data_IF_521946536736
#
_entry.id   IF_521946536736
#
_cell.length_a   1.000
_cell.length_b   1.000
_cell.length_c   1.000
_cell.angle_alpha   90.00
_cell.angle_beta   90.00
_cell.angle_gamma   90.00
#
_symmetry.space_group_name_H-M   'P 1'
#
loop_
_entity.id
_entity.type
_entity.pdbx_description
1 polymer ?
#
# COMPACT_ATOMS: atom_id res chain seq x y z
N UNK A 1 -25.41 47.62 -57.27
CA UNK A 1 -24.15 47.45 -56.97
C UNK A 1 -24.45 46.48 -56.35
N UNK A 2 -24.26 45.11 -56.28
CA UNK A 2 -24.85 44.05 -56.16
C UNK A 2 -23.67 42.75 -55.38
N UNK A 3 -24.17 42.81 -54.28
CA UNK A 3 -23.05 42.02 -53.68
C UNK A 3 -22.83 39.97 -54.43
N UNK A 4 -22.03 40.22 -54.56
CA UNK A 4 -21.74 38.65 -54.78
C UNK A 4 -21.29 38.12 -53.52
N UNK A 5 -22.22 37.37 -52.80
CA UNK A 5 -21.96 36.06 -52.40
C UNK A 5 -21.22 35.11 -53.13
N UNK A 6 -19.64 35.06 -52.79
CA UNK A 6 -18.77 33.93 -52.88
C UNK A 6 -19.28 32.81 -52.25
N UNK A 7 -20.20 31.62 -52.45
CA UNK A 7 -20.43 30.38 -52.44
C UNK A 7 -19.49 29.77 -52.32
N UNK A 8 -18.79 29.57 -51.64
CA UNK A 8 -17.68 28.71 -51.42
C UNK A 8 -18.24 27.33 -51.67
N UNK A 9 -17.77 26.98 -53.53
CA UNK A 9 -18.84 25.66 -53.71
C UNK A 9 -17.67 24.27 -52.78
N UNK A 10 -18.70 24.33 -51.81
CA UNK A 10 -18.11 22.88 -51.09
C UNK A 10 -17.96 21.42 -51.50
N UNK A 11 -16.37 21.91 -51.86
CA UNK A 11 -15.59 20.70 -52.60
C UNK A 11 -16.36 19.23 -52.70
N UNK A 12 -16.22 18.46 -53.84
CA UNK A 12 -17.22 17.64 -53.05
C UNK A 12 -16.50 16.23 -52.40
N UNK A 13 -15.12 16.58 -51.94
CA UNK A 13 -13.92 16.19 -50.59
C UNK A 13 -14.79 16.34 -49.28
N UNK A 14 -15.11 17.79 -49.46
CA UNK A 14 -15.91 18.17 -48.24
C UNK A 14 -16.91 17.68 -47.69
N UNK A 15 -17.99 17.31 -48.85
CA UNK A 15 -19.21 16.94 -48.15
C UNK A 15 -18.81 15.22 -47.91
N UNK A 16 -17.78 14.66 -48.97
CA UNK A 16 -17.46 13.26 -48.30
C UNK A 16 -16.55 12.80 -47.75
N UNK A 17 -15.59 13.54 -47.60
CA UNK A 17 -14.99 13.68 -46.46
C UNK A 17 -14.67 14.14 -45.02
N UNK A 18 -14.85 15.48 -45.09
CA UNK A 18 -15.06 15.97 -44.04
C UNK A 18 -16.41 16.00 -43.20
N UNK A 19 -17.28 15.86 -43.99
CA UNK A 19 -18.79 15.75 -43.86
C UNK A 19 -19.50 14.52 -43.26
N UNK A 20 -18.69 13.29 -43.19
CA UNK A 20 -18.73 12.12 -42.94
C UNK A 20 -17.79 11.63 -41.61
N UNK A 21 -18.93 11.19 -40.82
CA UNK A 21 -18.52 11.34 -39.23
C UNK A 21 -17.73 9.75 -38.96
N UNK A 22 -17.61 9.12 -39.80
CA UNK A 22 -17.03 7.36 -39.85
C UNK A 22 -15.86 8.22 -40.07
N UNK A 23 -15.05 8.91 -41.12
CA UNK A 23 -13.75 9.63 -41.79
C UNK A 23 -13.54 10.44 -40.70
N UNK A 24 -14.10 11.28 -40.05
CA UNK A 24 -13.52 11.94 -39.27
C UNK A 24 -13.40 11.37 -37.75
N UNK A 25 -14.08 10.58 -37.10
CA UNK A 25 -13.56 9.50 -36.37
C UNK A 25 -12.30 8.77 -36.69
N UNK A 26 -12.54 8.18 -37.98
CA UNK A 26 -10.98 7.46 -38.27
C UNK A 26 -10.23 8.65 -38.41
N UNK A 27 -9.92 9.58 -38.80
CA UNK A 27 -9.02 10.48 -38.97
C UNK A 27 -8.34 11.17 -37.09
N UNK A 28 -9.58 11.38 -36.26
CA UNK A 28 -9.71 11.44 -35.02
C UNK A 28 -8.57 10.25 -34.26
N UNK A 29 -9.20 9.15 -34.17
CA UNK A 29 -8.38 7.78 -34.30
C UNK A 29 -6.28 7.49 -34.49
N UNK A 30 -6.65 7.86 -35.88
CA UNK A 30 -5.03 7.81 -36.58
C UNK A 30 -4.51 8.86 -36.08
N UNK A 31 -4.96 10.26 -35.94
CA UNK A 31 -3.73 11.38 -35.24
C UNK A 31 -3.63 10.80 -33.65
N UNK A 32 -4.76 10.24 -33.11
CA UNK A 32 -4.41 10.20 -31.47
C UNK A 32 -3.20 8.80 -31.58
N UNK A 33 -3.20 7.94 -32.36
CA UNK A 33 -2.04 6.65 -33.26
C UNK A 33 -1.20 7.76 -33.49
N UNK A 34 -0.87 8.47 -33.97
CA UNK A 34 0.02 9.20 -34.24
C UNK A 34 1.04 9.72 -33.19
N UNK A 35 0.11 10.75 -32.57
CA UNK A 35 0.50 11.20 -31.12
C UNK A 35 1.39 10.24 -30.41
N UNK A 36 0.32 8.93 -30.25
CA UNK A 36 1.16 7.98 -29.42
C UNK A 36 2.79 7.46 -29.85
N UNK A 37 2.72 6.92 -31.03
CA UNK A 37 3.36 6.75 -31.54
C UNK A 37 5.08 7.64 -31.68
N UNK A 38 4.87 9.12 -31.97
CA UNK A 38 5.80 9.96 -32.13
C UNK A 38 6.78 10.01 -30.21
N UNK A 39 5.43 10.31 -29.72
CA UNK A 39 5.77 10.45 -28.20
C UNK A 39 6.42 9.03 -27.46
N UNK A 40 6.00 8.05 -28.18
CA UNK A 40 7.12 6.69 -27.99
C UNK A 40 8.59 6.77 -28.64
N UNK A 41 8.47 7.46 -29.58
CA UNK A 41 9.96 7.68 -30.14
C UNK A 41 10.66 8.47 -29.44
N UNK A 42 9.88 9.33 -28.94
CA UNK A 42 10.61 10.77 -28.05
C UNK A 42 11.11 10.79 -26.63
N UNK A 43 10.55 9.01 -26.22
CA UNK A 43 10.45 8.27 -24.61
C UNK A 43 12.05 8.67 -24.36
N UNK A 44 13.41 8.70 -24.63
CA UNK A 44 14.21 9.15 -24.49
C UNK A 44 14.79 10.63 -24.01
N UNK A 45 14.03 11.26 -24.35
CA UNK A 45 13.70 12.88 -23.87
C UNK A 45 13.12 12.80 -22.45
N UNK A 46 12.19 11.72 -21.89
CA UNK A 46 11.42 11.56 -20.60
C UNK A 46 12.45 10.44 -20.10
N UNK A 47 13.13 9.93 -20.06
CA UNK A 47 13.83 9.00 -19.80
C UNK A 47 14.63 9.48 -18.13
N UNK A 48 15.16 10.58 -18.63
CA UNK A 48 16.34 11.53 -17.61
C UNK A 48 14.85 11.96 -16.29
N UNK A 49 13.65 12.33 -16.83
CA UNK A 49 12.57 12.62 -15.93
C UNK A 49 12.20 11.28 -15.24
N UNK A 50 12.26 10.26 -15.86
CA UNK A 50 11.27 9.07 -14.98
C UNK A 50 12.60 8.52 -14.41
N UNK A 51 13.83 8.90 -14.54
CA UNK A 51 14.67 8.09 -13.74
C UNK A 51 15.01 9.15 -12.46
N UNK A 52 15.15 10.46 -12.57
CA UNK A 52 15.17 11.54 -11.73
C UNK A 52 13.93 11.12 -10.62
N UNK A 53 12.46 11.21 -10.86
CA UNK A 53 11.61 10.82 -10.19
C UNK A 53 11.64 9.50 -9.38
N UNK A 54 12.02 8.32 -10.70
CA UNK A 54 12.45 7.17 -9.30
C UNK A 54 13.45 6.99 -8.39
N UNK A 55 14.11 8.41 -8.43
CA UNK A 55 15.43 8.54 -6.96
C UNK A 55 14.45 8.78 -5.92
N UNK A 56 13.88 10.00 -6.52
CA UNK A 56 12.89 10.66 -5.22
C UNK A 56 12.45 10.40 -4.73
N UNK A 57 11.11 9.38 -5.94
CA UNK A 57 9.85 8.97 -5.14
C UNK A 57 9.57 8.31 -4.01
N UNK A 58 10.59 7.32 -3.25
CA UNK A 58 11.18 6.57 -2.50
C UNK A 58 11.29 7.49 -0.98
N UNK A 59 11.88 9.00 -1.09
CA UNK A 59 11.87 9.65 0.26
C UNK A 59 11.08 10.47 0.06
N UNK A 60 10.21 11.13 -0.90
CA UNK A 60 9.11 12.07 -1.20
C UNK A 60 7.67 11.20 -0.15
N UNK A 61 7.82 9.95 -0.76
CA UNK A 61 6.39 8.79 -0.25
C UNK A 61 6.79 8.84 1.22
N UNK A 62 8.03 8.16 1.78
CA UNK A 62 8.13 8.32 3.05
C UNK A 62 8.20 9.18 3.83
N UNK A 63 8.23 10.27 3.10
CA UNK A 63 8.02 11.44 4.30
C UNK A 63 6.51 12.10 3.96
N UNK A 64 5.78 11.43 2.89
CA UNK A 64 4.65 12.03 3.46
C UNK A 64 4.05 11.18 3.60
N UNK A 65 4.13 9.73 3.83
CA UNK A 65 3.35 8.92 4.78
C UNK A 65 3.57 9.12 6.25
N UNK A 66 4.77 9.53 6.66
CA UNK A 66 5.23 10.07 7.97
C UNK A 66 4.46 11.64 8.22
N UNK A 67 4.25 12.74 7.53
CA UNK A 67 3.45 13.91 7.42
C UNK A 67 2.51 13.47 7.91
N UNK A 68 1.42 12.52 7.40
CA UNK A 68 -0.38 12.33 8.06
C UNK A 68 0.31 11.72 9.24
N UNK A 69 0.98 10.97 9.40
CA UNK A 69 0.70 10.52 10.74
C UNK A 69 1.12 11.35 11.74
N UNK A 70 2.48 12.20 11.30
CA UNK A 70 2.83 13.24 12.60
C UNK A 70 2.20 14.56 12.48
N UNK A 71 1.74 15.08 11.68
CA UNK A 71 1.29 16.11 11.69
C UNK A 71 0.00 16.57 12.43
N UNK A 72 -0.76 15.53 12.66
CA UNK A 72 -1.57 15.78 14.15
C UNK A 72 -0.71 15.96 15.38
N UNK A 73 0.42 15.47 15.70
CA UNK A 73 1.00 15.44 16.97
C UNK A 73 1.72 16.76 17.27
N UNK A 74 2.44 17.32 15.93
CA UNK A 74 2.51 18.50 15.95
C UNK A 74 1.68 19.86 15.95
N UNK A 75 0.46 19.49 15.27
CA UNK A 75 -0.79 20.48 15.56
C UNK A 75 -1.31 20.14 16.99
N UNK A 76 -1.43 19.28 17.88
CA UNK A 76 -1.51 18.92 19.45
C UNK A 76 -0.83 20.13 19.80
N UNK A 77 1.14 19.82 19.50
CA UNK A 77 1.62 20.24 20.22
C UNK A 77 1.03 22.22 20.32
N UNK A 78 1.46 22.75 18.90
CA UNK A 78 0.89 23.96 18.57
C UNK A 78 -0.22 24.34 19.02
N UNK A 79 -1.44 23.99 19.45
CA UNK A 79 -2.90 24.34 19.99
C UNK A 79 -2.07 24.17 21.46
N UNK A 80 -1.30 23.86 22.48
CA UNK A 80 -0.56 24.12 23.53
C UNK A 80 0.66 25.24 23.59
N UNK A 81 0.45 25.98 22.55
CA UNK A 81 1.28 27.32 22.21
C UNK A 81 3.00 27.01 22.51
N UNK A 82 3.09 25.55 22.18
CA UNK A 82 4.75 25.39 21.57
C UNK A 82 4.64 25.83 20.49
N UNK A 83 5.77 26.41 19.86
CA UNK A 83 6.28 27.11 18.60
C UNK A 83 6.20 25.24 17.54
N UNK A 84 5.74 25.65 16.25
CA UNK A 84 5.92 24.94 15.30
C UNK A 84 7.21 24.26 15.06
N UNK A 85 7.87 24.94 14.84
CA UNK A 85 9.64 24.86 14.75
C UNK A 85 10.09 23.72 16.20
N UNK A 86 9.85 23.96 17.54
CA UNK A 86 10.13 23.62 18.46
C UNK A 86 9.51 21.92 18.19
N UNK A 87 7.96 22.37 18.10
CA UNK A 87 7.14 20.82 17.99
C UNK A 87 7.76 19.85 17.33
N UNK A 88 8.29 20.48 16.07
CA UNK A 88 8.56 19.74 15.03
C UNK A 88 10.83 18.79 15.37
N UNK A 89 11.11 19.93 16.00
CA UNK A 89 12.77 18.94 16.23
C UNK A 89 11.93 18.36 17.04
N UNK A 90 11.09 18.27 18.62
CA UNK A 90 10.87 17.61 19.40
C UNK A 90 10.26 16.00 19.12
N UNK A 91 9.67 15.91 17.89
CA UNK A 91 9.12 15.22 17.27
C UNK A 91 10.06 13.88 16.54
N UNK A 92 10.85 14.98 16.02
CA UNK A 92 12.26 14.01 15.05
C UNK A 92 13.13 13.59 16.19
N UNK A 93 13.54 14.32 17.33
CA UNK A 93 14.13 13.85 18.41
C UNK A 93 13.74 12.58 19.32
N UNK A 94 12.12 12.34 19.30
CA UNK A 94 11.38 11.45 20.14
C UNK A 94 11.59 10.12 18.62
N UNK A 95 11.30 10.39 17.54
CA UNK A 95 11.59 9.22 16.49
C UNK A 95 12.98 8.92 17.00
N UNK A 96 13.64 9.99 16.35
CA UNK A 96 15.12 8.92 16.43
C UNK A 96 15.70 8.06 17.39
N UNK A 97 14.76 8.84 18.73
CA UNK A 97 15.53 8.04 19.91
C UNK A 97 14.68 6.82 19.72
N UNK A 98 13.61 6.40 19.30
CA UNK A 98 12.58 5.69 19.35
C UNK A 98 12.86 4.98 18.32
N UNK A 99 13.70 5.07 17.24
CA UNK A 99 13.86 4.21 15.88
C UNK A 99 15.38 3.47 16.39
N UNK A 100 16.34 3.86 16.94
CA UNK A 100 17.39 3.79 17.85
C UNK A 100 17.74 2.89 18.97
N UNK A 101 16.55 2.75 19.58
CA UNK A 101 16.25 2.19 21.03
C UNK A 101 15.39 0.63 20.43
N UNK A 102 14.78 0.95 19.54
CA UNK A 102 13.41 0.08 18.83
C UNK A 102 14.60 -1.07 18.30
N UNK A 103 15.43 -0.44 16.82
CA UNK A 103 16.49 -1.47 16.52
C UNK A 103 17.27 -1.95 17.36
N UNK A 104 18.16 -1.13 18.29
CA UNK A 104 18.79 -1.90 19.68
C UNK A 104 18.53 -3.04 20.20
N UNK A 105 17.22 -3.07 20.32
CA UNK A 105 16.57 -3.90 21.29
C UNK A 105 15.87 -5.17 19.74
N UNK A 106 15.72 -4.60 18.70
CA UNK A 106 14.78 -5.44 17.72
C UNK A 106 15.88 -6.26 17.05
N UNK A 107 16.78 -5.72 16.71
CA UNK A 107 18.03 -6.16 15.75
C UNK A 107 18.43 -8.01 16.70
N UNK A 108 18.85 -7.40 17.22
CA UNK A 108 19.62 -8.41 18.07
C UNK A 108 18.84 -9.75 18.56
N UNK A 109 17.61 -9.17 19.27
CA UNK A 109 16.51 -10.35 19.32
C UNK A 109 15.92 -11.09 18.40
N UNK A 110 15.36 -10.43 17.13
CA UNK A 110 15.14 -11.10 15.73
C UNK A 110 16.62 -12.35 15.26
N UNK A 111 17.72 -11.38 15.48
CA UNK A 111 18.88 -12.11 14.89
C UNK A 111 19.29 -13.62 15.61
N UNK A 112 19.05 -13.44 17.15
CA UNK A 112 18.88 -14.58 18.38
C UNK A 112 17.99 -15.46 17.95
N UNK A 113 16.52 -14.57 17.41
CA UNK A 113 15.34 -15.93 17.55
C UNK A 113 15.56 -16.61 16.01
N UNK A 114 15.63 -15.65 14.83
CA UNK A 114 16.27 -16.43 13.35
C UNK A 114 16.98 -17.59 13.52
N UNK A 115 18.12 -17.35 14.27
CA UNK A 115 19.44 -18.50 14.52
C UNK A 115 18.91 -19.32 15.34
N UNK A 116 18.74 -18.80 16.89
CA UNK A 116 17.97 -20.14 17.59
C UNK A 116 16.86 -20.90 16.37
N UNK A 117 16.21 -20.47 15.83
CA UNK A 117 15.09 -21.55 14.75
C UNK A 117 16.27 -22.03 13.91
N UNK A 118 16.63 -21.67 12.98
CA UNK A 118 17.90 -22.15 12.03
C UNK A 118 18.30 -23.44 12.82
N UNK A 119 18.74 -23.40 13.92
CA UNK A 119 19.44 -24.68 14.50
C UNK A 119 18.79 -25.50 14.98
N UNK A 120 17.86 -25.00 15.51
CA UNK A 120 16.73 -26.05 16.22
C UNK A 120 15.53 -26.84 15.20
N UNK A 121 15.74 -26.30 13.73
CA UNK A 121 15.32 -26.93 12.59
C UNK A 121 15.19 -28.45 12.46
N UNK A 122 16.67 -29.22 12.81
CA UNK A 122 16.62 -30.69 12.88
C UNK A 122 16.20 -31.23 13.69
N UNK A 123 16.15 -30.79 14.89
CA UNK A 123 15.37 -31.35 15.79
C UNK A 123 14.36 -31.42 15.91
N UNK A 124 13.22 -30.29 15.84
CA UNK A 124 11.85 -30.05 15.03
C UNK A 124 11.15 -30.95 13.92
N UNK A 125 12.06 -31.06 12.98
CA UNK A 125 11.76 -32.38 12.43
C UNK A 125 11.74 -33.92 12.41
N UNK A 126 12.87 -34.12 13.19
CA UNK A 126 12.53 -35.73 13.90
C UNK A 126 11.50 -35.72 15.09
N UNK A 127 11.35 -34.55 15.41
CA UNK A 127 9.87 -34.41 16.33
C UNK A 127 8.58 -34.61 15.44
N UNK A 128 8.37 -34.11 14.77
CA UNK A 128 7.51 -34.55 13.63
C UNK A 128 7.51 -35.64 13.28
N UNK A 129 8.74 -35.92 12.63
CA UNK A 129 8.69 -37.46 12.26
C UNK A 129 8.11 -38.47 13.15
N UNK A 130 8.52 -38.61 15.00
CA UNK A 130 8.45 -39.03 15.42
C UNK A 130 6.38 -38.69 16.15
N UNK A 131 5.77 -38.23 15.79
CA UNK A 131 4.96 -38.00 15.92
C UNK A 131 3.71 -38.14 14.76
N UNK A 132 4.16 -38.04 13.30
CA UNK A 132 3.62 -38.42 12.51
C UNK A 132 3.75 -40.12 12.03
N UNK A 133 4.75 -41.19 12.77
CA UNK A 133 5.51 -42.36 13.10
C UNK A 133 4.11 -43.17 13.68
N UNK A 134 3.92 -41.78 15.05
CA UNK A 134 3.15 -43.02 16.00
C UNK A 134 1.24 -42.32 15.59
N UNK A 135 0.93 -41.52 15.07
CA UNK A 135 -0.16 -41.46 14.45
C UNK A 135 -0.73 -42.76 13.39
N UNK A 136 0.50 -42.63 12.49
CA UNK A 136 0.25 -43.84 11.46
C UNK A 136 0.37 -44.87 11.30
N UNK A 137 1.29 -45.49 12.29
CA UNK A 137 1.73 -46.61 12.83
C UNK A 137 0.40 -47.24 13.93
N UNK A 138 -0.25 -46.02 14.24
CA UNK A 138 -1.63 -46.60 15.08
C UNK A 138 -2.68 -46.63 14.29
N UNK A 139 -2.51 -45.37 13.66
CA UNK A 139 -4.75 -45.05 13.21
C UNK A 139 -4.20 -44.97 11.38
N UNK A 140 -3.39 -45.54 10.41
CA UNK A 140 -3.21 -45.80 9.06
C UNK A 140 -2.66 -47.43 8.42
N UNK A 141 -3.74 -47.92 7.80
CA UNK A 141 -3.50 -48.94 7.26
C UNK A 141 -1.99 -48.90 6.35
N UNK A 142 -1.78 -50.59 6.53
CA UNK A 142 0.21 -50.57 6.40
C UNK A 142 0.19 -49.96 4.76
N UNK A 143 -1.21 -50.32 4.03
CA UNK A 143 -0.76 -49.94 2.57
C UNK A 143 -0.54 -48.32 2.34
N UNK A 144 -0.65 -47.38 3.03
CA UNK A 144 -0.75 -46.12 2.92
C UNK A 144 0.84 -45.91 3.63
N UNK A 145 1.76 -46.59 4.06
CA UNK A 145 2.56 -46.01 5.10
C UNK A 145 3.83 -45.68 4.30
N UNK A 146 4.18 -46.61 3.46
CA UNK A 146 5.04 -45.71 2.08
C UNK A 146 4.73 -44.50 1.65
N UNK A 147 3.84 -44.81 1.38
CA UNK A 147 3.30 -42.60 0.49
C UNK A 147 3.49 -41.61 1.78
N UNK A 148 3.40 -42.12 3.02
CA UNK A 148 3.34 -41.08 3.79
C UNK A 148 5.04 -40.93 4.19
N UNK A 149 5.73 -41.90 4.30
CA UNK A 149 7.36 -41.84 5.13
C UNK A 149 8.04 -40.88 3.45
N UNK A 150 7.63 -41.35 2.18
CA UNK A 150 8.22 -40.50 1.20
C UNK A 150 7.74 -39.36 1.07
N UNK A 151 6.70 -38.43 1.36
CA UNK A 151 5.99 -37.86 1.17
C UNK A 151 6.65 -36.65 2.57
N UNK A 152 6.83 -37.32 3.87
CA UNK A 152 7.24 -36.81 5.16
C UNK A 152 8.67 -36.47 5.09
N UNK A 153 9.73 -37.29 4.23
CA UNK A 153 11.03 -37.26 3.55
C UNK A 153 10.90 -36.04 2.90
N UNK A 154 10.66 -35.94 2.22
CA UNK A 154 10.26 -35.10 1.20
C UNK A 154 10.33 -33.32 1.62
N UNK A 155 9.42 -33.81 2.39
CA UNK A 155 9.32 -32.27 3.12
C UNK A 155 9.63 -32.26 3.99
N UNK A 156 10.20 -32.55 4.89
CA UNK A 156 11.44 -32.73 5.67
C UNK A 156 13.04 -31.90 4.64
N UNK A 157 12.95 -32.23 3.70
CA UNK A 157 14.47 -32.09 3.43
C UNK A 157 13.60 -30.53 2.57
N UNK A 158 13.00 -30.31 2.22
CA UNK A 158 12.29 -29.45 1.40
C UNK A 158 11.82 -28.03 2.20
N UNK A 159 12.15 -28.21 3.54
CA UNK A 159 11.87 -27.20 4.55
C UNK A 159 13.20 -26.96 5.27
N UNK A 160 14.38 -27.73 5.36
CA UNK A 160 15.37 -27.75 5.84
C UNK A 160 16.35 -26.37 4.56
N UNK A 161 16.00 -27.21 3.17
CA UNK A 161 16.42 -26.35 1.95
C UNK A 161 15.93 -24.92 1.86
N UNK A 162 14.34 -24.92 2.91
CA UNK A 162 13.81 -23.27 2.58
C UNK A 162 14.01 -22.66 4.05
N UNK A 163 14.65 -23.38 5.00
CA UNK A 163 14.66 -22.90 6.19
C UNK A 163 16.41 -22.09 5.76
N UNK A 164 17.02 -22.84 5.69
CA UNK A 164 18.61 -22.74 5.40
C UNK A 164 18.84 -21.22 4.20
N UNK A 165 18.11 -21.81 3.18
CA UNK A 165 17.70 -20.74 2.02
C UNK A 165 17.27 -19.46 2.52
N UNK A 166 16.12 -19.27 3.45
CA UNK A 166 15.46 -18.01 4.27
C UNK A 166 16.58 -17.37 5.17
N UNK A 167 17.28 -18.18 5.64
CA UNK A 167 18.03 -17.73 6.83
C UNK A 167 19.38 -17.35 5.90
N UNK A 168 19.90 -17.50 5.15
CA UNK A 168 20.88 -16.75 4.39
C UNK A 168 20.38 -15.70 3.36
N UNK A 169 19.29 -15.99 2.50
CA UNK A 169 18.80 -14.64 1.67
C UNK A 169 18.11 -13.84 3.33
N UNK A 170 17.53 -13.68 4.22
CA UNK A 170 17.56 -12.12 4.97
C UNK A 170 18.65 -12.15 5.63
N UNK A 171 19.69 -12.91 6.03
CA UNK A 171 21.19 -12.48 6.02
C UNK A 171 21.64 -11.59 4.97
N UNK A 172 21.77 -11.69 4.03
CA UNK A 172 22.03 -11.64 2.88
C UNK A 172 21.10 -10.10 2.75
N UNK A 173 20.10 -10.13 2.41
CA UNK A 173 18.96 -8.99 2.10
C UNK A 173 19.72 -7.69 2.99
N UNK A 174 19.57 -8.20 4.64
CA UNK A 174 20.14 -7.59 5.68
C UNK A 174 21.68 -6.69 5.29
N UNK A 175 22.44 -7.81 5.00
CA UNK A 175 23.75 -7.36 4.29
C UNK A 175 23.80 -6.69 3.49
N UNK A 176 23.29 -6.59 2.25
CA UNK A 176 22.86 -5.80 0.79
C UNK A 176 21.77 -4.65 0.61
N UNK A 177 20.66 -4.50 1.96
CA UNK A 177 20.47 -3.21 2.62
C UNK A 177 21.71 -2.34 2.95
N UNK A 178 22.54 -2.89 3.79
CA UNK A 178 23.40 -1.77 4.27
C UNK A 178 24.54 -1.59 3.49
N UNK A 179 24.79 -2.69 2.54
CA UNK A 179 26.08 -2.56 1.50
C UNK A 179 25.41 -1.82 -0.07
N UNK A 180 24.53 -1.70 -0.37
CA UNK A 180 24.34 -1.64 -1.82
C UNK A 180 22.96 -0.89 -2.10
N UNK A 181 22.78 -0.08 -1.95
CA UNK A 181 21.20 0.97 -2.74
C UNK A 181 21.83 2.08 -2.36
N UNK A 182 22.12 3.09 -3.47
CA UNK A 182 22.68 4.34 -3.32
C UNK A 182 21.40 5.34 -3.28
N UNK A 183 20.01 4.52 -3.67
CA UNK A 183 18.59 4.92 -3.95
C UNK A 183 18.09 4.79 -2.09
N UNK A 184 18.94 4.13 -0.96
CA UNK A 184 18.10 3.59 0.34
C UNK A 184 18.63 5.14 1.36
N UNK A 185 20.34 4.80 0.94
CA UNK A 185 21.23 6.06 1.51
C UNK A 185 20.68 7.70 1.18
N UNK A 186 20.53 7.71 0.05
CA UNK A 186 19.55 9.11 -0.57
C UNK A 186 18.48 9.07 0.12
N UNK A 187 17.48 8.25 0.14
CA UNK A 187 16.46 8.43 1.07
C UNK A 187 16.33 8.51 2.69
N UNK A 188 17.01 7.55 2.94
CA UNK A 188 17.12 8.21 4.83
C UNK A 188 17.87 9.47 5.24
N UNK A 189 18.70 10.14 4.17
CA UNK A 189 19.04 11.13 4.29
C UNK A 189 17.94 12.17 3.68
N UNK A 190 17.37 12.38 2.32
CA UNK A 190 16.31 13.27 2.19
C UNK A 190 15.24 12.98 2.53
N UNK A 191 14.45 12.39 3.17
CA UNK A 191 13.30 12.17 3.47
C UNK A 191 13.56 12.75 4.97
N UNK A 192 14.06 13.01 5.57
CA UNK A 192 14.13 13.92 7.14
C UNK A 192 13.77 15.56 6.56
N UNK A 193 14.78 15.52 5.65
CA UNK A 193 14.08 16.99 5.06
C UNK A 193 13.11 17.62 4.18
N UNK A 194 12.38 16.49 3.58
CA UNK A 194 11.69 16.65 3.07
C UNK A 194 10.46 16.89 3.89
N UNK A 195 10.28 15.41 5.25
CA UNK A 195 9.96 15.56 5.72
C UNK A 195 9.23 17.04 6.94
N UNK A 196 10.18 17.27 7.01
CA UNK A 196 11.07 18.45 7.95
C UNK A 196 9.98 19.48 6.97
N UNK A 197 10.63 20.19 5.75
CA UNK A 197 9.41 20.94 4.85
C UNK A 197 7.86 20.78 4.71
N UNK A 198 7.60 19.77 4.99
CA UNK A 198 6.24 19.22 5.17
C UNK A 198 5.62 19.81 6.02
N UNK A 199 6.12 19.27 7.27
CA UNK A 199 5.31 19.65 8.77
C UNK A 199 6.02 21.09 8.65
N UNK A 200 6.71 21.64 8.40
CA UNK A 200 6.64 23.23 8.98
C UNK A 200 5.28 24.11 7.87
N UNK A 201 5.65 23.92 6.37
CA UNK A 201 4.93 24.78 5.57
C UNK A 201 3.82 23.99 4.87
N UNK A 202 3.55 22.73 5.05
CA UNK A 202 2.24 22.12 4.45
C UNK A 202 1.36 22.91 4.69
N UNK A 203 0.74 23.43 5.95
CA UNK A 203 -0.47 23.89 6.02
C UNK A 203 -0.63 25.18 4.45
N UNK A 204 0.46 25.72 4.11
CA UNK A 204 0.63 26.73 3.08
C UNK A 204 0.69 26.36 1.58
N UNK A 205 0.68 25.10 1.48
CA UNK A 205 1.04 24.08 0.32
C UNK A 205 0.02 24.45 -0.61
N UNK A 206 -1.15 24.35 -0.27
CA UNK A 206 -2.90 24.74 -1.12
C UNK A 206 -2.38 26.06 -1.71
N UNK A 207 -2.28 26.75 -1.09
CA UNK A 207 -2.13 28.48 -1.22
C UNK A 207 -1.13 28.69 -2.00
N UNK A 208 0.14 28.08 -2.39
CA UNK A 208 1.27 28.14 -3.32
C UNK A 208 1.16 27.86 -4.18
N UNK A 209 0.20 26.35 -4.47
CA UNK A 209 -0.08 25.68 -5.44
C UNK A 209 -1.34 26.61 -6.54
N UNK A 210 -2.45 27.18 -5.31
CA UNK A 210 -3.99 27.52 -6.28
C UNK A 210 -3.28 29.11 -6.70
N UNK A 211 -2.25 29.89 -6.29
CA UNK A 211 -1.94 30.82 -6.87
C UNK A 211 -1.37 31.02 -8.59
N UNK A 212 -0.46 29.61 -8.60
CA UNK A 212 -0.75 29.58 -10.48
C UNK A 212 -1.81 29.40 -10.81
N UNK A 213 -2.34 28.78 -10.56
CA UNK A 213 -3.70 28.80 -11.44
C UNK A 213 -4.62 29.69 -11.81
N UNK A 214 -5.54 30.05 -12.89
CA UNK A 214 -6.25 31.37 -13.36
C UNK A 214 -7.71 31.64 -11.71
N UNK A 215 -8.22 32.47 -11.71
CA UNK A 215 -8.94 33.02 -10.34
C UNK A 215 -10.18 32.26 -10.48
N UNK A 216 -10.87 31.72 -11.17
CA UNK A 216 -11.89 30.74 -11.71
C UNK A 216 -12.06 29.63 -11.18
N UNK A 217 -10.73 28.44 -11.69
CA UNK A 217 -10.40 27.46 -10.75
C UNK A 217 -9.70 27.62 -9.46
N UNK A 218 -9.77 28.33 -9.01
CA UNK A 218 -8.89 28.65 -7.66
C UNK A 218 -9.21 27.92 -6.85
N UNK A 219 -10.44 28.19 -6.13
CA UNK A 219 -12.00 27.60 -5.43
C UNK A 219 -11.52 25.91 -5.43
N UNK A 220 -11.95 25.42 -6.47
CA UNK A 220 -12.44 24.10 -6.94
C UNK A 220 -11.44 23.33 -7.10
N UNK A 221 -10.44 24.05 -7.37
CA UNK A 221 -9.17 23.22 -7.21
C UNK A 221 -8.31 23.29 -5.92
N UNK A 222 -8.80 23.99 -5.34
CA UNK A 222 -8.36 24.10 -3.63
C UNK A 222 -9.12 23.13 -2.76
N UNK A 223 -10.49 23.08 -2.96
CA UNK A 223 -11.22 21.75 -2.52
C UNK A 223 -10.65 20.60 -3.02
N UNK A 224 -10.66 20.35 -4.29
CA UNK A 224 -9.99 19.11 -4.49
C UNK A 224 -8.40 19.16 -3.98
N UNK A 225 -7.86 19.29 -3.99
CA UNK A 225 -6.45 19.16 -2.96
C UNK A 225 -7.00 18.98 -1.77
N UNK A 226 -8.14 19.60 -1.16
CA UNK A 226 -8.56 19.60 0.62
C UNK A 226 -8.57 18.48 1.04
N UNK A 227 -10.00 17.58 -0.47
CA UNK A 227 -10.59 15.94 -0.23
C UNK A 227 -9.49 15.07 -0.58
N UNK A 228 -8.63 15.43 -0.86
CA UNK A 228 -7.53 13.92 -1.47
C UNK A 228 -6.45 14.48 -0.52
N UNK A 229 -5.90 15.27 0.37
CA UNK A 229 -5.24 15.75 1.11
C UNK A 229 -5.85 14.91 2.64
N UNK A 230 -7.73 15.18 2.67
CA UNK A 230 -8.35 14.03 3.64
C UNK A 230 -8.40 13.15 3.59
N UNK A 231 -8.35 12.49 2.44
CA UNK A 231 -8.20 10.84 2.23
C UNK A 231 -6.97 10.48 2.33
N UNK A 232 -6.21 10.88 1.88
CA UNK A 232 -4.75 10.11 2.21
C UNK A 232 -4.42 10.56 3.58
N UNK A 233 -4.59 11.50 4.39
CA UNK A 233 -4.72 11.97 5.79
C UNK A 233 -5.41 10.46 6.66
N UNK A 234 -6.53 10.49 6.50
CA UNK A 234 -7.38 9.46 6.91
C UNK A 234 -7.02 8.03 6.88
N UNK A 235 -6.61 7.70 5.31
CA UNK A 235 -6.08 6.60 5.02
C UNK A 235 -4.52 5.98 6.03
N UNK A 236 -3.56 6.92 5.58
CA UNK A 236 -2.40 6.80 6.75
C UNK A 236 -2.73 6.32 7.97
N UNK A 237 -3.31 6.89 8.32
CA UNK A 237 -3.59 6.85 9.84
C UNK A 237 -4.41 5.79 10.35
N UNK A 238 -5.21 5.72 9.43
CA UNK A 238 -6.21 4.19 9.49
C UNK A 238 -5.25 3.18 9.36
N UNK A 239 -4.81 3.28 8.34
CA UNK A 239 -4.06 1.96 8.23
C UNK A 239 -2.64 1.85 9.28
N UNK A 240 -2.19 2.45 9.35
CA UNK A 240 -0.87 2.24 10.84
C UNK A 240 -1.61 2.09 11.85
N UNK A 241 -3.33 2.13 12.17
CA UNK A 241 -4.02 2.04 13.68
C UNK A 241 -4.45 0.55 13.38
N UNK A 242 -4.84 0.10 11.94
CA UNK A 242 -5.19 -1.23 12.24
C UNK A 242 -3.91 -2.33 12.06
N UNK A 243 -2.67 -1.53 11.54
CA UNK A 243 -1.45 -2.24 11.36
C UNK A 243 -0.83 -2.24 13.09
N UNK A 244 -1.13 -1.64 13.74
CA UNK A 244 -0.92 -1.08 15.95
C UNK A 244 -1.91 -2.31 15.94
N UNK A 245 -2.91 -2.58 15.80
CA UNK A 245 -4.31 -3.56 16.50
C UNK A 245 -4.05 -4.66 16.19
N UNK A 246 -3.64 -4.88 14.71
CA UNK A 246 -3.14 -6.30 14.20
C UNK A 246 -1.92 -6.75 15.09
N UNK A 247 -0.87 -6.06 15.22
CA UNK A 247 0.20 -6.69 16.21
C UNK A 247 -0.03 -7.25 17.20
N UNK A 248 -0.85 -6.14 18.05
CA UNK A 248 -1.45 -6.54 19.54
C UNK A 248 -2.24 -7.68 19.61
N UNK A 249 -3.08 -8.08 18.94
CA UNK A 249 -3.88 -9.30 18.26
C UNK A 249 -2.79 -10.79 18.07
N UNK A 250 -2.04 -10.03 17.34
CA UNK A 250 -1.08 -11.43 17.20
C UNK A 250 -0.06 -11.83 18.14
N UNK A 251 0.20 -10.62 18.96
CA UNK A 251 1.17 -10.91 20.46
C UNK A 251 0.12 -11.57 20.99
N UNK A 252 -1.19 -11.88 21.38
CA UNK A 252 -1.82 -11.77 22.47
C UNK A 252 -2.53 -13.09 22.07
N UNK A 253 -2.94 -13.11 20.30
CA UNK A 253 -3.21 -14.55 20.86
C UNK A 253 -2.01 -15.76 20.47
N UNK A 254 -1.45 -15.72 19.15
CA UNK A 254 -0.09 -16.10 19.65
C UNK A 254 0.68 -16.75 21.24
N UNK A 255 0.66 -15.86 22.30
CA UNK A 255 0.79 -15.82 23.51
C UNK A 255 0.10 -16.62 24.33
N UNK A 256 -1.64 -16.96 23.99
CA UNK A 256 -2.67 -17.25 24.12
C UNK A 256 -2.29 -18.97 24.20
N UNK A 257 -1.84 -19.04 22.77
CA UNK A 257 -1.92 -20.51 22.27
C UNK A 257 -0.53 -21.62 22.35
N UNK A 258 0.57 -20.25 23.00
CA UNK A 258 1.90 -20.44 23.69
C UNK A 258 2.69 -20.64 22.23
N UNK A 259 2.85 -19.83 21.16
CA UNK A 259 3.25 -20.19 20.30
C UNK A 259 4.76 -19.61 20.45
N UNK A 260 5.95 -19.83 20.41
CA UNK A 260 7.16 -19.90 20.31
C UNK A 260 7.21 -18.48 19.33
N UNK A 261 8.07 -17.37 19.59
CA UNK A 261 8.09 -16.11 19.15
C UNK A 261 6.92 -15.37 18.80
N UNK A 262 6.07 -15.75 19.27
CA UNK A 262 4.56 -15.01 19.32
C UNK A 262 4.74 -13.57 19.27
N UNK A 263 5.31 -12.99 19.89
CA UNK A 263 5.57 -11.08 19.93
C UNK A 263 6.39 -10.58 18.39
N UNK A 264 7.75 -11.68 18.09
CA UNK A 264 8.13 -11.57 17.41
C UNK A 264 7.29 -11.75 16.19
N UNK A 265 6.16 -12.78 15.89
CA UNK A 265 5.77 -12.95 14.60
C UNK A 265 4.68 -11.67 14.93
N UNK A 266 3.88 -11.37 15.78
CA UNK A 266 2.95 -10.42 15.52
C UNK A 266 3.36 -8.93 15.55
N UNK A 267 4.95 -8.59 15.74
CA UNK A 267 5.39 -7.28 15.10
C UNK A 267 5.52 -7.30 13.51
N UNK A 268 6.22 -8.36 13.48
CA UNK A 268 6.13 -9.01 11.71
C UNK A 268 4.39 -9.21 11.29
N UNK A 269 3.51 -9.14 12.05
CA UNK A 269 2.45 -9.23 11.15
C UNK A 269 1.81 -8.13 10.71
N UNK A 270 2.09 -7.07 11.82
CA UNK A 270 1.81 -5.32 11.79
C UNK A 270 2.33 -4.49 11.07
N UNK A 271 4.19 -4.77 10.60
CA UNK A 271 4.41 -4.14 9.91
C UNK A 271 3.86 -4.60 8.59
N UNK A 272 4.07 -5.74 8.39
CA UNK A 272 3.10 -6.73 6.47
C UNK A 272 1.92 -5.58 7.09
N UNK A 273 1.28 -5.85 7.51
CA UNK A 273 -0.45 -5.36 7.63
C UNK A 273 -0.09 -3.77 7.04
N UNK A 274 0.75 -2.90 7.02
CA UNK A 274 0.62 -2.03 6.72
C UNK A 274 -0.38 -1.90 4.67
N UNK A 275 0.25 -2.89 4.32
CA UNK A 275 -0.33 -3.31 3.23
C UNK A 275 -1.98 -3.96 3.05
N UNK A 276 -2.98 -3.59 3.06
CA UNK A 276 -4.26 -4.08 3.83
C UNK A 276 -4.16 -5.41 2.67
N UNK A 277 -4.82 -6.27 3.48
CA UNK A 277 -5.46 -7.81 3.08
C UNK A 277 -4.36 -8.62 2.92
N UNK A 278 -2.92 -8.52 2.19
CA UNK A 278 -1.61 -8.51 1.68
C UNK A 278 -0.75 -9.09 2.91
N UNK A 279 -0.61 -8.20 4.29
CA UNK A 279 0.08 -8.82 4.97
C UNK A 279 -0.06 -9.05 6.57
N UNK A 280 -1.44 -9.36 6.65
CA UNK A 280 -1.65 -10.54 7.68
C UNK A 280 -1.49 -11.83 6.94
N UNK A 281 -1.52 -11.88 5.68
CA UNK A 281 -1.32 -13.64 4.77
C UNK A 281 0.15 -13.65 5.08
N UNK A 282 1.03 -12.45 4.45
CA UNK A 282 2.53 -12.75 4.40
C UNK A 282 2.81 -13.11 5.70
N UNK A 283 2.32 -12.41 6.91
CA UNK A 283 2.84 -12.56 8.06
C UNK A 283 2.34 -14.41 8.84
N UNK A 284 1.30 -14.84 8.09
CA UNK A 284 0.82 -15.91 8.67
C UNK A 284 1.64 -16.78 8.33
N UNK A 285 2.98 -16.61 6.84
CA UNK A 285 3.32 -18.18 6.35
C UNK A 285 5.08 -18.05 7.49
N UNK A 286 5.34 -17.27 7.93
CA UNK A 286 6.45 -17.97 8.98
C UNK A 286 5.98 -18.54 10.49
N UNK A 287 4.35 -18.12 10.94
CA UNK A 287 3.96 -18.08 12.25
C UNK A 287 3.09 -20.12 11.99
N UNK A 288 2.85 -20.16 10.78
CA UNK A 288 2.45 -21.52 10.17
C UNK A 288 3.57 -22.75 10.17
N UNK A 289 4.87 -22.03 9.69
CA UNK A 289 5.94 -22.95 9.40
C UNK A 289 6.28 -23.02 10.63
N UNK A 290 6.57 -22.43 11.85
CA UNK A 290 7.03 -22.22 13.07
C UNK A 290 6.17 -23.30 13.99
N UNK A 291 4.64 -23.16 13.58
CA UNK A 291 3.65 -23.63 14.47
C UNK A 291 3.58 -25.26 13.74
N UNK A 292 3.90 -25.58 12.56
CA UNK A 292 4.24 -26.81 12.40
C UNK A 292 5.68 -28.08 12.61
N UNK A 293 6.71 -27.06 12.66
CA UNK A 293 8.07 -27.28 12.96
C UNK A 293 8.23 -27.53 14.81
N UNK A 294 7.73 -26.24 14.88
CA UNK A 294 8.49 -26.40 15.99
C UNK A 294 7.05 -26.92 17.97
N UNK A 295 6.02 -26.66 16.94
CA UNK A 295 4.80 -27.41 17.89
C UNK A 295 3.55 -28.49 16.94
N UNK A 296 4.49 -29.34 16.00
CA UNK A 296 3.51 -30.32 15.59
C UNK A 296 2.36 -29.68 15.24
N UNK A 297 1.47 -31.14 14.81
CA UNK A 297 0.02 -30.55 13.93
C UNK A 297 -1.00 -29.84 15.15
N UNK A 298 -0.64 -30.48 16.21
CA UNK A 298 -1.72 -29.40 17.13
C UNK A 298 -1.62 -28.01 17.01
N UNK A 299 -0.29 -27.83 17.20
CA UNK A 299 -0.10 -26.09 17.47
C UNK A 299 -0.37 -25.52 15.88
N UNK A 300 -0.09 -26.65 14.37
CA UNK A 300 -0.08 -25.85 13.74
C UNK A 300 -2.05 -25.42 13.31
N UNK A 301 -2.83 -26.40 13.61
CA UNK A 301 -4.47 -25.96 14.20
C UNK A 301 -4.57 -24.77 14.86
N UNK A 302 -3.69 -24.83 15.93
CA UNK A 302 -3.86 -23.50 16.75
C UNK A 302 -3.96 -22.44 16.00
N UNK A 303 -2.16 -22.35 15.22
CA UNK A 303 -2.05 -20.95 14.55
C UNK A 303 -3.54 -20.86 13.23
N UNK A 304 -3.85 -21.84 12.67
CA UNK A 304 -4.56 -21.88 11.58
C UNK A 304 -6.17 -21.10 12.49
N UNK A 305 -6.42 -21.82 13.44
CA UNK A 305 -7.47 -21.17 14.56
C UNK A 305 -7.25 -19.97 14.54
N UNK A 306 -6.23 -19.11 15.05
CA UNK A 306 -6.00 -17.99 15.55
C UNK A 306 -5.98 -17.11 14.50
N UNK A 307 -5.60 -17.58 13.39
CA UNK A 307 -5.73 -16.54 11.79
C UNK A 307 -7.29 -16.18 11.35
N UNK A 308 -7.77 -17.58 11.81
CA UNK A 308 -9.62 -17.28 11.38
C UNK A 308 -10.21 -16.72 12.10
N UNK A 309 -9.56 -16.55 13.40
CA UNK A 309 -10.09 -15.43 14.60
C UNK A 309 -9.70 -14.08 14.01
N UNK A 310 -8.14 -14.07 14.27
CA UNK A 310 -8.10 -12.47 13.81
C UNK A 310 -8.14 -11.97 12.61
N UNK A 311 -8.39 -12.46 11.66
CA UNK A 311 -8.65 -12.21 10.16
C UNK A 311 -10.38 -11.85 10.00
N UNK A 312 -10.96 -12.97 10.99
CA UNK A 312 -12.61 -12.55 11.09
C UNK A 312 -12.66 -11.04 11.91
N UNK A 313 -11.90 -10.77 13.17
CA UNK A 313 -12.16 -10.12 14.00
C UNK A 313 -11.66 -8.22 12.81
N UNK A 314 -10.43 -8.64 12.20
CA UNK A 314 -9.97 -7.61 11.31
C UNK A 314 -11.03 -7.33 10.41
N UNK A 315 -11.21 -8.13 9.63
CA UNK A 315 -12.48 -7.62 8.50
C UNK A 315 -13.75 -7.09 8.91
N UNK A 316 -14.18 -8.07 9.83
CA UNK A 316 -15.54 -7.43 9.94
C UNK A 316 -15.88 -5.95 11.16
N UNK A 317 -14.84 -5.78 11.92
CA UNK A 317 -14.67 -5.09 12.69
C UNK A 317 -13.40 -3.82 12.66
N UNK A 318 -12.26 -4.49 13.08
CA UNK A 318 -11.03 -3.35 13.05
C UNK A 318 -11.17 -2.63 12.14
N UNK A 319 -11.24 -3.03 10.59
CA UNK A 319 -10.94 -2.19 9.02
C UNK A 319 -12.43 -1.14 9.11
N UNK A 320 -13.63 -1.88 9.25
CA UNK A 320 -14.85 -0.78 9.04
C UNK A 320 -15.28 0.27 10.22
N UNK A 321 -14.42 -0.25 11.31
CA UNK A 321 -14.49 0.62 12.54
C UNK A 321 -13.52 1.91 12.00
N UNK A 322 -12.09 1.56 11.86
CA UNK A 322 -10.94 2.34 11.57
C UNK A 322 -10.77 2.69 10.14
N UNK A 323 -11.14 2.54 9.15
CA UNK A 323 -11.25 2.58 7.17
C UNK A 323 -12.74 3.24 7.50
N UNK A 324 -13.37 2.96 7.73
CA UNK A 324 -14.61 3.45 7.61
C UNK A 324 -15.56 3.03 6.53
N UNK A 325 -16.61 4.45 6.09
CA UNK A 325 -17.03 4.98 4.73
C UNK A 325 -16.30 5.89 4.41
N UNK A 326 -15.05 5.83 4.57
CA UNK A 326 -13.86 6.92 3.70
C UNK A 326 -13.18 6.62 2.51
N UNK A 327 -13.49 5.90 2.89
CA UNK A 327 -12.49 4.73 1.08
C UNK A 327 -13.45 4.55 0.18
N UNK A 328 -14.55 3.58 0.64
CA UNK A 328 -15.48 3.48 -0.18
C UNK A 328 -15.48 2.48 -1.34
N UNK A 329 -14.20 1.59 -1.21
CA UNK A 329 -13.12 0.89 -2.32
C UNK A 329 -14.17 -0.25 -1.83
N UNK A 330 -14.82 -0.86 -2.84
CA UNK A 330 -14.79 -2.29 -3.07
C UNK A 330 -13.64 -3.61 -2.88
N UNK A 331 -14.04 -4.42 -2.07
CA UNK A 331 -12.60 -4.99 -1.78
C UNK A 331 -11.98 -5.72 -3.07
N UNK A 332 -12.64 -6.00 -4.34
CA UNK A 332 -12.00 -6.29 -5.34
C UNK A 332 -11.37 -5.88 -5.86
N UNK A 333 -12.00 -4.57 -5.97
CA UNK A 333 -10.97 -2.95 -6.42
C UNK A 333 -9.90 -2.91 -5.88
N UNK A 334 -9.90 -3.15 -4.83
CA UNK A 334 -8.81 -3.08 -3.63
C UNK A 334 -7.29 -3.90 -4.36
N UNK A 335 -7.64 -5.29 -4.45
CA UNK A 335 -7.34 -6.17 -5.54
C UNK A 335 -6.50 -6.18 -6.33
N UNK A 336 -7.41 -5.38 -7.35
CA UNK A 336 -7.14 -4.75 -8.93
C UNK A 336 -5.96 -3.68 -8.43
N UNK A 337 -6.37 -2.90 -7.99
CA UNK A 337 -5.40 -1.99 -7.76
C UNK A 337 -3.99 -2.45 -7.10
N UNK A 338 -3.55 -3.19 -6.03
CA UNK A 338 -2.70 -3.96 -5.50
C UNK A 338 -1.88 -4.48 -6.48
N UNK A 339 -2.71 -5.25 -7.22
CA UNK A 339 -2.12 -6.40 -8.06
C UNK A 339 -1.52 -5.30 -9.39
N UNK A 340 -2.27 -4.74 -9.82
CA UNK A 340 -1.99 -3.70 -11.18
C UNK A 340 -0.89 -2.67 -10.95
N UNK A 341 -0.73 -2.24 -9.86
CA UNK A 341 0.33 -1.32 -9.39
C UNK A 341 1.45 -1.87 -9.06
N UNK A 342 1.09 -2.72 -8.07
CA UNK A 342 2.50 -3.78 -7.54
C UNK A 342 2.83 -4.61 -8.93
N UNK A 343 2.57 -4.82 -10.09
CA UNK A 343 3.11 -5.03 -11.44
C UNK A 343 4.21 -3.84 -11.98
N UNK A 344 2.87 -2.62 -12.42
CA UNK A 344 3.56 -1.61 -12.74
C UNK A 344 4.64 -1.24 -12.29
N UNK A 345 4.82 -0.62 -11.05
CA UNK A 345 5.54 -0.02 -9.51
C UNK A 345 6.38 -0.77 -8.86
N UNK A 346 6.58 -2.22 -8.67
CA UNK A 346 7.14 -3.20 -7.91
C UNK A 346 6.36 -2.82 -6.42
N UNK A 347 7.30 -2.94 -5.47
CA UNK A 347 6.81 -2.97 -4.30
C UNK A 347 5.96 -1.58 -3.93
N UNK A 348 6.82 -0.34 -4.59
CA UNK A 348 6.50 1.28 -3.95
C UNK A 348 4.33 0.83 -5.19
N UNK A 349 4.43 0.33 -5.67
CA UNK A 349 2.66 0.50 -6.26
C UNK A 349 1.87 -0.15 -5.35
N UNK A 350 2.75 -1.74 -4.70
CA UNK A 350 1.42 -1.69 -3.91
C UNK A 350 1.65 -0.88 -2.49
N UNK A 351 2.69 -0.55 -1.87
CA UNK A 351 2.08 0.43 -0.86
C UNK A 351 1.36 1.57 -1.00
N UNK A 352 0.91 2.39 -2.46
CA UNK A 352 0.79 3.41 -2.87
C UNK A 352 -0.40 2.87 -3.35
N UNK A 353 -0.77 1.99 -3.82
CA UNK A 353 -2.26 1.55 -5.22
C UNK A 353 -3.34 2.30 -4.60
N UNK A 354 -3.71 1.95 -3.11
CA UNK A 354 -5.08 2.16 -2.73
C UNK A 354 -4.80 3.98 -2.35
N UNK A 355 -4.37 4.76 -1.98
CA UNK A 355 -3.83 5.97 -1.77
C UNK A 355 -4.32 6.66 -3.48
N UNK A 356 -3.32 6.22 -4.34
CA UNK A 356 -3.27 6.62 -5.16
C UNK A 356 -4.41 6.40 -5.67
N UNK A 357 -5.40 5.47 -5.73
CA UNK A 357 -6.62 5.27 -6.66
C UNK A 357 -7.79 6.09 -5.71
N UNK A 358 -7.83 6.39 -4.41
CA UNK A 358 -8.40 7.02 -3.50
C UNK A 358 -8.57 8.75 -4.10
N UNK A 359 -7.05 9.44 -4.62
CA UNK A 359 -6.87 10.87 -4.82
C UNK A 359 -7.32 10.55 -5.88
N UNK A 360 -7.27 9.40 -7.06
CA UNK A 360 -7.15 9.61 -8.35
C UNK A 360 -8.94 9.31 -8.42
N UNK A 361 -9.76 8.74 -7.22
CA UNK A 361 -11.42 9.28 -7.79
C UNK A 361 -11.58 10.58 -7.39
N UNK A 362 -10.98 10.68 -5.81
CA UNK A 362 -11.90 12.20 -5.79
C UNK A 362 -11.16 13.25 -7.16
N UNK A 363 -10.63 13.04 -7.52
CA UNK A 363 -9.72 14.28 -8.51
C UNK A 363 -11.18 13.81 -10.02
N UNK A 364 -10.98 13.10 -10.38
CA UNK A 364 -12.23 12.61 -11.64
C UNK A 364 -13.49 12.77 -11.00
N UNK A 365 -13.86 12.28 -10.08
CA UNK A 365 -15.24 12.86 -9.32
C UNK A 365 -15.12 14.21 -9.38
N UNK A 366 -14.49 14.92 -9.55
CA UNK A 366 -14.40 16.43 -9.55
C UNK A 366 -14.34 16.68 -10.67
N UNK A 367 -13.77 16.41 -11.53
CA UNK A 367 -13.81 16.59 -12.86
C UNK A 367 -14.71 16.33 -14.35
N UNK A 368 -15.42 15.56 -13.26
CA UNK A 368 -17.17 14.72 -13.79
C UNK A 368 -18.33 15.78 -13.36
N UNK A 369 -18.31 16.21 -12.08
CA UNK A 369 -18.82 17.07 -11.31
C UNK A 369 -18.74 18.20 -12.24
N UNK A 370 -17.54 18.72 -12.75
CA UNK A 370 -17.19 20.04 -13.57
C UNK A 370 -18.15 20.15 -14.81
N UNK A 371 -17.88 18.57 -15.60
CA UNK A 371 -17.96 18.36 -17.21
C UNK A 371 -19.61 18.14 -17.04
N UNK A 372 -19.93 17.68 -15.86
CA UNK A 372 -21.51 17.95 -15.85
C UNK A 372 -22.46 19.07 -16.05
N UNK A 373 -21.64 20.47 -15.26
CA UNK A 373 -21.72 21.33 -15.27
C UNK A 373 -21.95 22.78 -16.41
N UNK A 374 -20.96 22.24 -17.24
CA UNK A 374 -20.56 23.05 -18.25
C UNK A 374 -20.62 21.72 -19.65
N UNK A 375 -21.35 20.84 -19.56
CA UNK A 375 -21.46 20.16 -21.16
C UNK A 375 -22.76 20.64 -21.19
N UNK A 376 -23.77 21.04 -20.56
CA UNK A 376 -25.37 21.08 -20.96
C UNK A 376 -25.94 19.49 -21.00
N UNK A 377 -25.00 18.46 -21.32
CA UNK A 377 -25.78 17.08 -21.41
C UNK A 377 -26.62 16.74 -20.79
N UNK A 378 -26.49 17.13 -19.24
CA UNK A 378 -27.23 16.55 -18.22
C UNK A 378 -28.24 17.60 -17.92
N UNK A 379 -29.11 17.00 -17.52
CA UNK A 379 -30.87 17.85 -16.82
C UNK A 379 -30.18 17.49 -15.40
N UNK A 380 -31.05 18.94 -15.05
CA UNK A 380 -30.83 19.72 -13.44
C UNK A 380 -31.49 18.47 -12.71
N UNK A 381 -31.31 17.30 -12.53
CA UNK A 381 -31.71 16.62 -11.47
C UNK A 381 -31.29 17.21 -9.88
N UNK A 382 -31.16 18.03 -9.93
CA UNK A 382 -30.24 18.48 -8.77
C UNK A 382 -31.67 19.16 -7.92
N UNK A 383 -32.83 19.48 -8.35
CA UNK A 383 -33.80 19.75 -7.32
C UNK A 383 -34.41 19.52 -6.40
N UNK A 384 -34.35 17.48 -6.72
CA UNK A 384 -35.12 16.50 -5.76
C UNK A 384 -34.36 16.27 -4.78
N UNK A 385 -32.93 16.20 -4.69
CA UNK A 385 -32.26 16.15 -3.13
C UNK A 385 -32.35 17.41 -1.58
N UNK A 386 -32.73 18.52 -2.18
CA UNK A 386 -33.21 19.46 -1.31
C UNK A 386 -34.39 19.51 -0.93
N UNK A 387 -35.14 19.11 -1.27
CA UNK A 387 -36.73 18.87 -0.80
C UNK A 387 -37.30 17.52 0.37
N UNK A 388 -36.18 16.19 -0.25
CA UNK A 388 -36.15 15.10 0.42
C UNK A 388 -35.51 15.47 1.99
N UNK A 389 -34.44 16.53 1.96
CA UNK A 389 -33.73 16.94 3.48
C UNK A 389 -34.70 17.36 4.03
N UNK A 390 -35.86 18.07 3.99
CA UNK A 390 -36.90 18.97 4.75
C UNK A 390 -37.60 18.24 5.34
N UNK A 391 -37.97 16.77 5.52
CA UNK A 391 -38.95 15.99 5.30
C UNK A 391 -38.64 14.72 6.41
N UNK A 392 -37.49 14.50 6.80
CA UNK A 392 -36.52 13.76 7.59
C UNK A 392 -36.21 14.42 8.50
#
# INVERSE_FOLDING_TARGET
MEHKEKDFSLSWFFKWFLDNKAITVFLVTLLMGLNIFILSKISFIFSPVIEFLGVIMLPVILAGLLYYLLNPIVDWMEKHKINRLVAITIVFVLIAFLIIWGLAVAIPSLQHQVMAFVRNVPAYLKQADRFIDDVVTKHISADFKPQIEEYTSNLSSQITDWASNFSSRAVNWAGNLISTTSQIIVAIIIMPFILFYLLRDGKNLKGYVTQFLPTKFRASFGQVMTDINSQLANYVRGQVTVAIIVALMFIVFFKIIGLRYGVTLGVIAGVLNLVPYLGSFLAMLPALAIGLIAGGPVMLAKVIVVFIIEQTIEGRFVSPLVLGSQLSIHPITILFVLLTSGTMFGIWGVFLGIPAYASAKVAIAAIFKWYQKVSGLYEADFEQEGEISEQE
#
